data_IF_163983340274
#
_entry.id   IF_163983340274
#
_cell.length_a   1.000
_cell.length_b   1.000
_cell.length_c   1.000
_cell.angle_alpha   90.00
_cell.angle_beta   90.00
_cell.angle_gamma   90.00
#
_symmetry.space_group_name_H-M   'P 1'
#
loop_
_entity.id
_entity.type
_entity.pdbx_description
1 polymer ?
#
# COMPACT_ATOMS: atom_id res chain seq x y z
N UNK A 1 -10.71 -10.10 19.23
CA UNK A 1 -10.84 -9.29 17.91
C UNK A 1 -9.60 -9.06 17.24
N UNK A 2 -10.15 -10.13 15.96
CA UNK A 2 -8.74 -10.13 15.21
C UNK A 2 -9.38 -9.37 13.98
N UNK A 3 -9.13 -8.33 13.29
CA UNK A 3 -9.05 -7.29 12.19
C UNK A 3 -8.70 -8.20 10.65
N UNK A 4 -9.70 -8.86 10.23
CA UNK A 4 -9.55 -10.07 8.73
C UNK A 4 -8.74 -8.73 7.24
N UNK A 5 -8.37 -8.10 8.03
CA UNK A 5 -7.92 -7.09 6.63
C UNK A 5 -6.60 -6.14 7.13
N UNK A 6 -6.10 -5.63 6.31
CA UNK A 6 -5.03 -4.20 6.28
C UNK A 6 -5.71 -2.62 5.76
N UNK A 7 -6.27 -2.27 6.91
CA UNK A 7 -6.80 -0.96 6.07
C UNK A 7 -5.66 0.07 5.79
N UNK A 8 -6.63 0.75 4.63
CA UNK A 8 -5.05 2.47 4.59
C UNK A 8 -6.18 3.30 5.34
N UNK A 9 -5.44 4.57 6.08
CA UNK A 9 -6.12 5.17 6.61
C UNK A 9 -6.49 6.47 5.65
N UNK A 10 -7.91 6.62 5.89
CA UNK A 10 -8.49 7.95 5.53
C UNK A 10 -7.60 8.43 3.75
N UNK A 11 -7.97 8.08 2.92
CA UNK A 11 -7.52 8.52 1.41
C UNK A 11 -6.44 7.65 1.08
N UNK A 12 -5.58 7.34 2.19
CA UNK A 12 -4.38 6.14 0.99
C UNK A 12 -4.62 5.02 0.64
N UNK A 13 -3.59 4.31 -0.08
CA UNK A 13 -3.25 3.09 -0.46
C UNK A 13 -2.59 2.40 0.71
N UNK A 14 -2.46 0.95 0.73
CA UNK A 14 -1.26 0.08 1.06
C UNK A 14 -1.07 -0.74 -0.28
N UNK A 15 0.60 -0.84 -0.12
CA UNK A 15 1.24 -1.76 -1.09
C UNK A 15 1.65 -3.27 0.04
N UNK A 16 1.29 -3.74 -0.40
CA UNK A 16 1.71 -5.46 -0.35
C UNK A 16 2.93 -5.44 -0.05
N UNK A 17 3.46 -6.12 0.92
CA UNK A 17 5.01 -5.82 2.09
C UNK A 17 5.56 -7.14 0.88
N UNK A 18 5.14 -7.78 0.14
CA UNK A 18 5.69 -9.01 -0.63
C UNK A 18 6.92 -8.17 -1.85
N UNK A 19 7.79 -8.78 -1.50
CA UNK A 19 8.97 -7.86 -2.56
C UNK A 19 8.50 -8.25 -4.10
N UNK A 20 7.84 -9.28 -4.46
CA UNK A 20 7.72 -9.62 -6.11
C UNK A 20 6.20 -9.17 -6.13
N UNK A 21 5.08 -8.53 -5.50
CA UNK A 21 4.01 -8.20 -5.23
C UNK A 21 3.30 -6.62 -4.99
N UNK A 22 3.51 -6.23 -6.64
CA UNK A 22 3.02 -4.98 -6.54
C UNK A 22 1.90 -4.25 -6.56
N UNK A 23 1.10 -5.21 -5.42
CA UNK A 23 -0.24 -5.28 -5.10
C UNK A 23 -0.63 -3.77 -4.33
N UNK A 24 -1.57 -3.06 -4.72
CA UNK A 24 -1.55 -1.56 -4.07
C UNK A 24 -2.84 -1.67 -4.24
N UNK A 25 -3.32 -1.43 -2.77
CA UNK A 25 -5.16 -1.04 -2.63
C UNK A 25 -5.89 -0.43 -1.18
N UNK A 26 -6.83 -0.10 -0.89
CA UNK A 26 -7.45 0.63 0.14
C UNK A 26 -7.18 -0.57 1.21
N UNK A 27 -7.50 -1.55 0.36
CA UNK A 27 -7.67 -2.90 1.56
C UNK A 27 -6.88 -3.87 1.14
N UNK A 28 -5.98 -4.87 2.07
CA UNK A 28 -5.30 -6.03 1.81
C UNK A 28 -5.95 -7.24 2.34
N UNK A 29 -6.48 -7.78 2.05
CA UNK A 29 -7.39 -8.87 2.75
C UNK A 29 -6.49 -10.25 2.90
N UNK A 30 -6.48 -10.86 4.02
CA UNK A 30 -6.06 -12.24 3.85
C UNK A 30 -6.15 -13.22 2.72
N UNK A 31 -7.43 -13.28 2.06
CA UNK A 31 -7.13 -13.83 1.20
C UNK A 31 -6.25 -13.57 -0.06
N UNK A 32 -5.62 -12.41 -0.62
CA UNK A 32 -4.62 -11.94 -1.44
C UNK A 32 -3.67 -12.55 -0.65
N UNK A 33 -3.10 -12.86 0.06
CA UNK A 33 -1.92 -13.75 0.88
C UNK A 33 -2.11 -15.03 0.65
N UNK A 34 -3.22 -15.65 0.62
CA UNK A 34 -3.13 -17.05 0.41
C UNK A 34 -3.68 -17.58 -0.79
N UNK A 35 -3.83 -16.75 -1.82
CA UNK A 35 -3.83 -17.28 -3.36
C UNK A 35 -3.15 -16.98 -4.12
N UNK A 36 -2.53 -15.74 -3.55
CA UNK A 36 -1.39 -15.18 -4.47
C UNK A 36 -0.02 -15.40 -4.38
N UNK A 37 0.41 -15.95 -2.84
CA UNK A 37 1.63 -15.71 -1.92
C UNK A 37 1.74 -17.53 -1.19
N UNK A 38 0.51 -18.05 -1.60
CA UNK A 38 0.26 -19.48 -0.81
C UNK A 38 0.66 -19.09 0.87
N UNK A 39 0.71 -17.84 0.96
CA UNK A 39 1.05 -17.94 2.57
C UNK A 39 0.10 -17.45 3.47
N UNK A 40 0.10 -17.26 4.99
CA UNK A 40 -1.02 -16.71 5.87
C UNK A 40 -0.06 -15.43 6.08
N UNK A 41 -1.01 -14.48 6.42
CA UNK A 41 -1.21 -12.96 6.73
C UNK A 41 0.37 -13.03 7.61
N UNK A 42 -0.16 -13.37 8.62
CA UNK A 42 1.46 -13.91 10.02
C UNK A 42 2.37 -14.07 8.98
N UNK A 43 2.43 -15.30 8.60
CA UNK A 43 3.69 -15.56 7.85
C UNK A 43 4.38 -14.45 7.04
N UNK A 44 3.68 -13.44 6.39
CA UNK A 44 3.72 -12.78 5.10
C UNK A 44 4.19 -11.06 6.33
N UNK A 45 3.78 -11.56 7.45
CA UNK A 45 4.07 -10.55 8.24
C UNK A 45 5.47 -10.63 8.71
N UNK A 46 5.76 -11.94 9.17
CA UNK A 46 6.60 -12.09 9.86
C UNK A 46 7.82 -11.77 8.34
N UNK A 47 8.10 -12.58 7.61
CA UNK A 47 9.09 -12.45 6.55
C UNK A 47 9.36 -11.07 6.14
N UNK A 48 8.50 -10.57 5.70
CA UNK A 48 8.13 -9.20 5.04
C UNK A 48 7.88 -7.84 5.58
N UNK A 49 7.23 -7.64 6.78
CA UNK A 49 6.69 -7.34 7.77
C UNK A 49 5.04 -6.49 7.39
N UNK A 50 4.47 -5.41 8.19
CA UNK A 50 3.13 -4.87 7.34
C UNK A 50 3.23 -4.33 6.12
N UNK A 51 2.00 -4.29 5.83
CA UNK A 51 2.10 -3.34 4.66
C UNK A 51 2.34 -1.84 4.48
N UNK A 52 2.95 -1.65 3.94
CA UNK A 52 3.49 0.06 3.78
C UNK A 52 2.18 1.70 3.30
N UNK A 53 1.82 2.35 3.97
CA UNK A 53 0.94 3.10 3.29
C UNK A 53 1.86 3.98 2.07
N UNK A 54 1.55 4.25 0.79
CA UNK A 54 1.52 4.57 0.04
C UNK A 54 0.57 5.50 -0.37
N UNK A 55 1.20 6.44 0.59
CA UNK A 55 -0.04 7.93 0.41
C UNK A 55 0.29 8.43 -1.05
N UNK A 56 -0.59 8.53 -1.61
CA UNK A 56 -0.69 9.35 -3.27
C UNK A 56 -0.01 10.62 -2.94
N UNK A 57 1.69 11.09 -3.39
CA UNK A 57 2.08 12.14 -3.55
C UNK A 57 1.64 13.28 -2.53
N UNK A 58 1.97 13.58 -1.36
CA UNK A 58 3.03 14.94 -0.67
C UNK A 58 2.19 16.05 -1.26
N UNK A 59 1.27 16.84 -0.74
CA UNK A 59 0.38 17.79 -1.49
C UNK A 59 1.41 18.98 -2.11
N UNK A 60 3.01 18.97 -1.27
CA UNK A 60 3.40 19.47 -1.85
C UNK A 60 4.71 18.99 -3.34
N UNK A 61 4.58 18.30 -3.21
CA UNK A 61 5.17 17.35 -4.50
C UNK A 61 4.32 18.23 -5.95
N UNK A 62 3.03 17.86 -5.50
CA UNK A 62 1.95 17.82 -6.60
C UNK A 62 1.64 19.96 -6.77
N UNK A 63 2.64 20.65 -6.23
CA UNK A 63 2.46 22.08 -6.10
C UNK A 63 3.89 22.40 -6.65
N UNK A 64 4.74 21.52 -6.27
CA UNK A 64 5.84 22.23 -7.16
C UNK A 64 6.14 21.63 -8.43
N UNK A 65 5.30 20.60 -9.56
CA UNK A 65 5.26 20.25 -10.17
C UNK A 65 4.17 21.76 -10.88
N UNK A 66 3.29 22.37 -10.75
CA UNK A 66 2.22 23.06 -10.91
C UNK A 66 3.14 24.12 -11.61
N UNK A 67 3.86 24.65 -11.26
CA UNK A 67 5.19 25.97 -11.37
C UNK A 67 5.88 25.80 -12.61
N UNK A 68 6.06 24.77 -12.95
CA UNK A 68 6.71 24.40 -14.44
C UNK A 68 5.91 24.40 -15.82
N UNK A 69 4.73 24.65 -15.74
CA UNK A 69 3.77 24.79 -17.21
C UNK A 69 3.27 26.06 -17.16
N UNK A 70 3.99 27.65 -16.62
CA UNK A 70 4.00 28.38 -16.64
C UNK A 70 5.04 29.69 -17.62
N UNK A 71 5.94 28.89 -17.74
CA UNK A 71 6.90 30.09 -19.06
C UNK A 71 5.96 30.81 -19.76
N UNK A 72 5.63 32.28 -19.94
CA UNK A 72 5.78 32.97 -20.90
C UNK A 72 7.07 34.08 -20.15
#
# INVERSE_FOLDING_TARGET
MTEPYWNAKHGGYLKCPVKECNHIGIVITKAHCRIVHGMTREEVNKQYGFPKGVSKLNRKQIEKMKRVEGGN
#
